data_IF_394990469068
#
_entry.id   IF_394990469068
#
_cell.length_a   1.000
_cell.length_b   1.000
_cell.length_c   1.000
_cell.angle_alpha   90.00
_cell.angle_beta   90.00
_cell.angle_gamma   90.00
#
_symmetry.space_group_name_H-M   'P 1'
#
loop_
_entity.id
_entity.type
_entity.pdbx_description
1 polymer ?
#
# COMPACT_ATOMS: atom_id res chain seq x y z
N UNK A 1 30.46 37.33 9.65
CA UNK A 1 29.85 36.16 9.74
C UNK A 1 28.86 36.69 8.64
N UNK A 2 29.32 35.29 7.39
CA UNK A 2 28.24 35.18 6.14
C UNK A 2 26.89 34.39 6.65
N UNK A 3 25.62 34.84 5.84
CA UNK A 3 24.54 34.14 6.31
C UNK A 3 24.55 32.47 6.18
N UNK A 4 25.30 32.40 5.31
CA UNK A 4 25.88 30.69 5.17
C UNK A 4 26.55 29.92 6.01
N UNK A 5 27.53 30.60 6.70
CA UNK A 5 28.14 29.98 7.55
C UNK A 5 27.13 30.09 9.17
N UNK A 6 26.19 31.01 9.33
CA UNK A 6 25.45 30.70 10.41
C UNK A 6 24.80 29.41 10.37
N UNK A 7 23.92 29.26 9.10
CA UNK A 7 22.97 28.39 8.90
C UNK A 7 23.69 27.15 8.70
N UNK A 8 24.98 26.81 8.51
CA UNK A 8 26.25 25.28 8.41
C UNK A 8 26.21 25.16 9.68
N UNK A 9 26.31 26.12 10.91
CA UNK A 9 26.77 25.93 12.32
C UNK A 9 25.38 25.82 12.91
N UNK A 10 24.01 26.36 12.36
CA UNK A 10 22.96 25.75 13.08
C UNK A 10 22.82 24.27 12.91
N UNK A 11 22.69 24.01 11.46
CA UNK A 11 22.06 22.47 10.98
C UNK A 11 23.49 21.69 12.07
N UNK A 12 24.62 22.08 11.87
CA UNK A 12 25.84 20.80 12.78
C UNK A 12 25.37 20.49 14.19
N UNK A 13 24.92 21.96 14.69
CA UNK A 13 24.03 22.28 15.86
C UNK A 13 23.09 21.39 16.47
N UNK A 14 22.00 21.36 15.47
CA UNK A 14 20.72 20.17 15.30
C UNK A 14 21.39 18.70 15.24
N UNK A 15 21.61 18.57 14.34
CA UNK A 15 22.43 17.31 13.83
C UNK A 15 23.36 16.31 15.15
N UNK A 16 24.03 17.30 16.00
CA UNK A 16 24.56 17.35 16.79
C UNK A 16 23.88 16.85 18.51
N UNK A 17 22.53 17.53 18.33
CA UNK A 17 22.08 17.67 19.55
C UNK A 17 20.56 16.61 19.40
N UNK A 18 20.08 16.23 18.28
CA UNK A 18 18.92 15.51 17.99
C UNK A 18 19.68 14.52 16.95
N UNK A 19 20.38 13.21 17.20
CA UNK A 19 21.14 11.71 16.60
C UNK A 19 19.61 11.71 15.99
N UNK A 20 19.28 10.43 14.96
CA UNK A 20 18.79 9.86 14.40
C UNK A 20 18.68 8.78 15.77
N UNK A 21 17.53 8.45 16.52
CA UNK A 21 16.71 7.89 17.73
C UNK A 21 16.34 8.22 18.68
N UNK A 22 16.56 9.86 18.34
CA UNK A 22 16.73 10.39 20.07
C UNK A 22 14.93 10.45 20.16
N UNK A 23 14.31 9.89 20.98
CA UNK A 23 13.50 10.49 21.91
C UNK A 23 13.35 11.84 22.06
N UNK A 24 11.60 12.86 21.60
CA UNK A 24 11.69 13.72 22.01
C UNK A 24 10.03 14.02 22.48
N UNK A 25 9.62 15.17 22.50
CA UNK A 25 8.47 15.58 22.88
C UNK A 25 7.93 17.11 22.03
N UNK A 26 6.74 17.38 21.97
CA UNK A 26 6.21 18.08 21.04
C UNK A 26 5.54 19.12 21.67
N UNK A 27 6.67 19.91 21.94
CA UNK A 27 6.01 21.15 22.71
C UNK A 27 4.38 21.94 22.33
N UNK A 28 4.51 22.18 20.98
CA UNK A 28 3.19 23.03 20.14
C UNK A 28 3.97 22.95 18.87
N UNK A 29 3.14 22.75 18.34
CA UNK A 29 3.00 23.19 16.33
C UNK A 29 2.80 25.02 16.10
N UNK A 30 3.28 25.40 15.06
CA UNK A 30 2.76 26.53 14.86
C UNK A 30 1.71 26.58 13.96
N UNK A 31 1.67 27.06 13.16
CA UNK A 31 0.51 27.20 11.77
C UNK A 31 0.24 26.33 11.00
N UNK A 32 -0.08 24.88 11.36
CA UNK A 32 -0.01 24.13 10.47
C UNK A 32 -1.48 23.66 10.18
N UNK A 33 -1.87 23.04 9.44
CA UNK A 33 -3.55 23.17 8.77
C UNK A 33 -3.97 21.65 9.95
N UNK A 34 -2.66 20.92 10.14
CA UNK A 34 -3.37 19.43 10.50
C UNK A 34 -2.16 19.63 11.63
N UNK A 35 -2.42 20.44 13.04
CA UNK A 35 -1.28 20.56 14.00
C UNK A 35 -1.33 19.09 14.62
N UNK A 36 -0.05 18.17 14.90
CA UNK A 36 -0.30 17.16 16.04
C UNK A 36 -0.10 17.50 17.13
N UNK A 37 -1.15 16.69 18.38
CA UNK A 37 -1.31 17.27 19.31
C UNK A 37 -0.19 17.83 20.69
N UNK A 38 -0.03 18.62 21.31
CA UNK A 38 1.04 19.30 22.15
C UNK A 38 1.30 18.11 23.45
N UNK A 39 2.63 17.76 23.80
CA UNK A 39 3.38 16.17 24.13
C UNK A 39 2.95 15.20 23.50
N UNK A 40 2.99 15.37 22.18
CA UNK A 40 3.06 14.33 21.71
C UNK A 40 4.60 13.76 21.88
N UNK A 41 4.76 12.30 22.30
CA UNK A 41 6.21 11.80 21.78
C UNK A 41 6.44 11.35 20.76
N UNK A 42 7.94 11.70 19.94
CA UNK A 42 8.21 11.14 19.02
C UNK A 42 9.57 10.33 19.24
N UNK A 43 10.22 10.05 18.12
CA UNK A 43 11.58 9.45 17.71
C UNK A 43 12.31 10.21 16.30
N UNK A 44 13.51 10.56 16.73
CA UNK A 44 14.00 11.52 15.83
C UNK A 44 14.78 10.39 14.43
N UNK A 45 13.86 10.56 13.15
CA UNK A 45 14.29 9.82 12.34
C UNK A 45 15.82 10.24 11.88
N UNK A 46 15.94 11.68 10.75
CA UNK A 46 16.66 12.19 10.23
C UNK A 46 16.52 13.50 10.44
N UNK A 47 17.66 14.56 10.66
CA UNK A 47 17.86 15.38 10.06
C UNK A 47 18.21 15.63 8.93
N UNK A 48 17.22 16.57 8.14
CA UNK A 48 17.73 17.01 6.74
C UNK A 48 19.22 18.07 6.75
N UNK A 49 19.25 18.48 5.79
CA UNK A 49 20.38 19.14 5.15
C UNK A 49 20.26 21.02 5.07
N UNK A 50 18.44 21.22 5.09
CA UNK A 50 18.18 22.37 5.89
C UNK A 50 18.26 22.81 7.05
N UNK A 51 18.23 21.85 7.82
CA UNK A 51 18.12 21.92 9.45
C UNK A 51 16.92 21.24 9.74
N UNK A 52 16.12 20.78 9.12
CA UNK A 52 14.53 20.31 9.49
C UNK A 52 14.71 19.30 10.32
N UNK A 53 14.31 18.81 11.25
CA UNK A 53 13.89 17.92 11.93
C UNK A 53 12.27 16.70 11.88
N UNK A 54 13.05 15.62 10.57
CA UNK A 54 12.02 14.95 10.89
C UNK A 54 11.94 13.72 11.72
N UNK A 55 10.22 13.41 12.50
CA UNK A 55 10.33 12.42 13.39
C UNK A 55 8.83 12.06 13.24
N UNK A 56 9.36 10.71 13.73
CA UNK A 56 8.46 9.76 13.77
C UNK A 56 7.44 9.86 15.46
N UNK A 57 6.52 10.49 15.14
CA UNK A 57 5.26 10.47 16.22
C UNK A 57 4.87 9.25 16.48
N UNK A 58 4.66 9.02 17.87
CA UNK A 58 4.11 7.63 18.76
C UNK A 58 2.76 7.79 18.29
N UNK A 59 1.60 8.87 18.54
CA UNK A 59 0.25 8.59 18.25
C UNK A 59 0.29 8.68 16.77
N UNK A 60 1.24 8.89 15.50
CA UNK A 60 0.86 8.76 14.00
C UNK A 60 1.60 7.13 14.31
N UNK A 61 2.23 6.41 14.61
CA UNK A 61 2.67 4.91 15.00
C UNK A 61 1.32 4.00 15.43
N UNK A 62 0.70 4.31 16.44
CA UNK A 62 -0.62 4.08 17.05
C UNK A 62 -1.47 4.18 15.68
N UNK A 63 -2.07 5.05 15.47
CA UNK A 63 -3.00 5.43 13.88
C UNK A 63 -2.99 4.63 12.79
N UNK A 64 -1.82 3.67 12.58
CA UNK A 64 -1.77 2.52 11.54
C UNK A 64 -1.88 1.38 12.54
N UNK A 65 -2.77 0.76 13.32
CA UNK A 65 -2.93 -0.60 13.67
C UNK A 65 -2.31 -1.39 12.52
N UNK A 66 -0.89 -2.00 13.17
CA UNK A 66 -0.55 -3.04 11.52
C UNK A 66 -1.32 -4.38 11.58
N UNK A 67 -2.44 -4.29 12.25
CA UNK A 67 -2.84 -5.59 12.53
C UNK A 67 -4.45 -5.31 11.57
N UNK A 68 -4.42 -4.11 10.88
CA UNK A 68 -5.73 -3.66 10.31
C UNK A 68 -5.67 -4.01 8.90
N UNK A 69 -4.39 -4.05 8.21
CA UNK A 69 -3.68 -4.08 7.30
C UNK A 69 -3.36 -5.41 6.70
N UNK A 70 -3.44 -6.46 7.41
CA UNK A 70 -3.28 -7.83 7.27
C UNK A 70 -4.83 -8.30 6.75
N UNK A 71 -5.85 -7.65 7.80
CA UNK A 71 -7.09 -7.96 7.65
C UNK A 71 -7.68 -7.63 6.17
N UNK A 72 -7.52 -6.46 6.07
CA UNK A 72 -7.82 -5.42 4.44
C UNK A 72 -7.23 -6.71 3.36
N UNK A 73 -5.88 -6.76 3.68
CA UNK A 73 -5.17 -7.52 2.36
C UNK A 73 -6.05 -8.73 2.53
N UNK A 74 -6.10 -9.72 3.42
CA UNK A 74 -6.94 -10.94 3.26
C UNK A 74 -7.93 -10.76 2.06
N UNK A 75 -9.16 -9.66 2.83
CA UNK A 75 -9.97 -9.31 2.10
C UNK A 75 -10.15 -8.98 0.75
N UNK A 76 -9.14 -8.63 0.50
CA UNK A 76 -8.77 -8.05 -1.31
C UNK A 76 -8.42 -9.21 -1.99
N UNK A 77 -7.82 -10.10 -1.21
CA UNK A 77 -7.65 -11.22 -1.88
C UNK A 77 -8.52 -12.00 -2.33
N UNK A 78 -9.43 -12.50 -0.97
CA UNK A 78 -10.32 -13.10 -1.19
C UNK A 78 -11.95 -12.64 -2.36
N UNK A 79 -11.54 -10.99 -2.36
CA UNK A 79 -12.67 -10.19 -3.25
C UNK A 79 -11.87 -11.02 -4.79
N UNK A 80 -10.33 -10.01 -5.35
CA UNK A 80 -9.97 -10.58 -6.24
C UNK A 80 -9.96 -11.92 -6.55
N UNK A 81 -10.16 -13.10 -5.63
CA UNK A 81 -9.39 -14.21 -6.51
C UNK A 81 -11.08 -15.09 -6.67
N UNK A 82 -12.07 -14.68 -5.90
CA UNK A 82 -13.49 -14.97 -6.38
C UNK A 82 -13.91 -14.46 -7.91
N UNK A 83 -13.40 -12.96 -7.73
CA UNK A 83 -13.77 -12.21 -8.97
C UNK A 83 -12.88 -12.84 -10.35
N UNK A 84 -11.79 -13.37 -10.29
CA UNK A 84 -11.10 -13.90 -11.24
C UNK A 84 -11.83 -15.47 -11.62
N UNK A 85 -12.16 -16.19 -10.45
CA UNK A 85 -12.88 -17.45 -11.11
C UNK A 85 -14.08 -17.62 -11.65
N UNK A 86 -15.01 -16.55 -10.99
CA UNK A 86 -15.78 -16.01 -11.57
C UNK A 86 -15.98 -15.28 -12.88
N UNK A 87 -15.39 -14.66 -13.42
CA UNK A 87 -15.12 -14.21 -14.24
C UNK A 87 -14.23 -13.94 -15.98
N UNK A 88 -13.06 -14.87 -15.66
CA UNK A 88 -12.27 -15.43 -15.98
C UNK A 88 -12.79 -16.62 -16.42
N UNK A 89 -12.61 -16.87 -18.39
CA UNK A 89 -12.05 -15.77 -19.51
C UNK A 89 -12.78 -14.93 -19.89
N UNK A 90 -12.17 -13.76 -20.12
CA UNK A 90 -13.06 -12.61 -20.83
C UNK A 90 -13.02 -12.75 -22.09
N UNK A 91 -14.24 -12.72 -22.86
CA UNK A 91 -14.36 -13.25 -24.22
C UNK A 91 -14.21 -11.82 -24.78
N UNK A 92 -13.87 -11.69 -26.20
CA UNK A 92 -13.66 -9.70 -26.82
C UNK A 92 -14.69 -10.27 -28.14
N UNK A 93 -15.54 -9.38 -28.24
CA UNK A 93 -16.56 -9.64 -29.32
C UNK A 93 -15.97 -9.56 -30.58
N UNK A 94 -14.99 -9.21 -31.44
CA UNK A 94 -13.88 -9.08 -32.28
C UNK A 94 -13.27 -10.66 -32.35
N UNK A 95 -12.67 -11.12 -31.50
CA UNK A 95 -12.45 -12.84 -31.46
C UNK A 95 -13.01 -13.71 -30.82
N UNK A 96 -13.93 -14.62 -30.60
CA UNK A 96 -14.43 -15.32 -29.49
C UNK A 96 -13.28 -16.33 -29.82
N UNK A 97 -13.51 -16.91 -28.34
CA UNK A 97 -12.52 -18.43 -27.80
C UNK A 97 -13.15 -19.31 -28.82
N UNK A 98 -11.66 -20.40 -28.67
CA UNK A 98 -12.65 -21.66 -29.39
C UNK A 98 -12.69 -22.74 -28.38
N UNK A 99 -13.50 -23.59 -28.04
CA UNK A 99 -13.55 -24.70 -27.07
C UNK A 99 -12.37 -25.05 -26.64
N UNK A 100 -11.08 -25.38 -27.06
CA UNK A 100 -9.66 -25.67 -26.38
C UNK A 100 -9.24 -24.61 -25.56
N UNK A 101 -9.24 -23.18 -26.51
CA UNK A 101 -8.32 -21.97 -26.06
C UNK A 101 -9.40 -22.25 -24.66
N UNK A 102 -10.68 -22.12 -24.38
CA UNK A 102 -11.53 -21.36 -23.24
C UNK A 102 -10.62 -22.48 -22.19
N UNK A 103 -10.81 -23.63 -22.06
CA UNK A 103 -10.53 -24.62 -21.44
C UNK A 103 -9.09 -24.57 -21.12
N UNK A 104 -8.57 -24.07 -22.07
CA UNK A 104 -7.07 -23.59 -21.37
C UNK A 104 -6.48 -22.66 -20.57
N UNK A 105 -7.39 -21.51 -20.74
CA UNK A 105 -7.70 -20.28 -20.09
C UNK A 105 -8.45 -20.59 -18.90
N UNK A 106 -9.41 -21.05 -18.84
CA UNK A 106 -9.80 -21.52 -17.24
C UNK A 106 -8.75 -22.37 -16.27
N UNK A 107 -7.96 -23.11 -17.11
CA UNK A 107 -7.15 -24.13 -16.04
C UNK A 107 -5.61 -23.09 -15.98
N UNK A 108 -5.67 -21.81 -16.54
CA UNK A 108 -4.67 -20.91 -16.45
C UNK A 108 -4.70 -20.35 -15.02
N UNK A 109 -6.51 -19.42 -15.35
CA UNK A 109 -6.93 -18.63 -14.03
C UNK A 109 -7.41 -19.13 -13.29
N UNK A 110 -7.45 -20.83 -12.87
CA UNK A 110 -7.55 -21.39 -11.77
C UNK A 110 -5.55 -21.49 -11.39
N UNK A 111 -4.89 -22.22 -12.21
CA UNK A 111 -3.44 -22.15 -11.76
C UNK A 111 -2.83 -20.98 -10.91
N UNK A 112 -3.22 -19.24 -11.75
CA UNK A 112 -3.23 -18.11 -11.19
C UNK A 112 -3.96 -17.93 -9.68
N UNK A 113 -5.29 -18.07 -9.87
CA UNK A 113 -6.25 -18.25 -8.45
C UNK A 113 -5.48 -18.91 -7.04
N UNK A 114 -4.92 -20.15 -7.51
CA UNK A 114 -4.17 -20.85 -6.65
C UNK A 114 -2.83 -20.44 -5.91
N UNK A 115 -1.86 -19.70 -6.85
CA UNK A 115 -0.98 -18.68 -6.64
C UNK A 115 -0.49 -17.86 -5.85
N UNK A 116 -1.36 -17.25 -6.45
CA UNK A 116 -2.02 -15.45 -5.71
C UNK A 116 -2.44 -16.02 -4.01
N UNK A 117 -3.63 -17.23 -4.02
CA UNK A 117 -3.63 -17.70 -2.25
C UNK A 117 -2.44 -18.28 -1.55
N UNK A 118 -1.67 -18.72 -2.32
CA UNK A 118 0.01 -19.76 -1.53
C UNK A 118 0.59 -18.00 -0.95
N UNK A 119 0.90 -17.28 -2.33
CA UNK A 119 1.57 -16.03 -1.74
C UNK A 119 1.05 -15.49 -0.79
N UNK A 120 -0.39 -15.26 -0.97
CA UNK A 120 -1.15 -14.51 0.45
C UNK A 120 -1.45 -15.08 2.01
N UNK A 121 -0.62 -16.29 1.56
CA UNK A 121 -0.76 -17.44 2.91
C UNK A 121 0.59 -17.32 3.34
N UNK A 122 1.97 -17.40 2.53
CA UNK A 122 3.28 -16.72 2.49
C UNK A 122 3.38 -15.55 3.07
N UNK A 123 2.71 -14.32 2.73
CA UNK A 123 3.27 -13.81 3.36
C UNK A 123 2.12 -13.26 4.87
N UNK A 124 1.18 -13.83 5.20
CA UNK A 124 0.23 -13.98 6.72
C UNK A 124 1.63 -14.47 7.36
N UNK A 125 2.18 -15.44 7.03
CA UNK A 125 2.99 -16.78 8.66
C UNK A 125 4.72 -15.67 8.69
N UNK A 126 4.77 -14.79 7.44
CA UNK A 126 6.10 -13.92 7.78
C UNK A 126 5.90 -12.76 8.83
N UNK A 127 4.53 -12.39 8.84
CA UNK A 127 3.75 -10.88 10.16
C UNK A 127 5.12 -10.18 10.06
N UNK A 128 5.98 -9.75 9.42
CA UNK A 128 6.90 -8.60 9.29
C UNK A 128 6.60 -7.67 9.39
N UNK A 129 6.22 -6.49 10.12
CA UNK A 129 6.27 -5.16 10.26
C UNK A 129 6.56 -4.02 9.14
N UNK A 130 7.88 -4.95 8.70
CA UNK A 130 8.52 -4.24 7.38
C UNK A 130 7.65 -4.19 6.07
N UNK A 131 7.28 -5.60 6.09
CA UNK A 131 6.48 -6.56 4.61
C UNK A 131 4.78 -5.97 4.74
N UNK A 132 4.02 -5.63 5.28
CA UNK A 132 2.67 -5.30 5.34
C UNK A 132 2.55 -4.54 4.72
N UNK A 133 3.17 -3.39 4.36
CA UNK A 133 3.02 -2.00 3.04
C UNK A 133 3.04 -2.67 1.54
N UNK A 134 4.06 -3.24 1.61
CA UNK A 134 4.72 -4.71 0.21
C UNK A 134 2.97 -5.29 -0.05
N UNK A 135 2.62 -6.34 0.94
CA UNK A 135 1.43 -6.69 0.70
C UNK A 135 0.10 -6.31 0.45
N UNK A 136 0.06 -4.78 0.94
CA UNK A 136 -1.09 -4.19 0.98
C UNK A 136 -1.06 -3.52 -0.76
N UNK A 137 -0.06 -3.32 -1.30
CA UNK A 137 -0.04 -2.57 -2.58
C UNK A 137 0.11 -3.85 -3.42
N UNK A 138 0.47 -4.91 -3.14
CA UNK A 138 0.53 -5.85 -4.04
C UNK A 138 -1.44 -6.88 -4.09
N UNK A 139 -1.83 -6.50 -3.36
CA UNK A 139 -3.51 -6.42 -2.53
C UNK A 139 -4.05 -5.31 -3.44
N UNK A 140 -3.50 -4.64 -3.44
CA UNK A 140 -4.54 -3.45 -4.50
C UNK A 140 -4.37 -3.49 -5.48
N UNK A 141 -2.88 -3.91 -5.89
CA UNK A 141 -2.76 -4.25 -7.56
C UNK A 141 -3.54 -5.77 -7.87
N UNK A 142 -4.01 -6.70 -7.31
CA UNK A 142 -4.66 -7.73 -7.62
C UNK A 142 -6.10 -7.92 -7.91
N UNK A 143 -6.39 -6.95 -6.92
CA UNK A 143 -7.78 -5.82 -6.72
C UNK A 143 -8.08 -5.46 -8.09
N UNK A 144 -7.24 -4.27 -8.41
CA UNK A 144 -7.27 -3.80 -9.86
C UNK A 144 -7.84 -4.69 -10.79
N UNK A 145 -7.24 -5.29 -10.74
CA UNK A 145 -7.00 -6.06 -12.39
C UNK A 145 -7.99 -6.85 -12.16
N UNK A 146 -8.72 -7.50 -10.99
CA UNK A 146 -9.99 -8.19 -10.93
C UNK A 146 -11.05 -7.23 -11.15
N UNK A 147 -10.92 -5.84 -11.10
CA UNK A 147 -12.42 -5.29 -11.27
C UNK A 147 -12.18 -4.70 -12.72
N UNK A 148 -10.92 -4.39 -13.58
CA UNK A 148 -10.76 -4.31 -14.53
C UNK A 148 -11.49 -5.41 -15.53
N UNK A 149 -11.33 -7.24 -15.02
CA UNK A 149 -12.09 -7.85 -15.58
C UNK A 149 -13.54 -7.73 -15.64
N UNK A 150 -13.79 -7.28 -14.20
CA UNK A 150 -15.47 -7.87 -13.96
C UNK A 150 -16.09 -6.24 -15.16
N UNK A 151 -15.39 -4.92 -15.02
CA UNK A 151 -16.13 -4.25 -16.07
C UNK A 151 -16.00 -4.32 -17.38
N UNK A 152 -14.77 -5.61 -18.04
CA UNK A 152 -15.18 -5.92 -19.48
C UNK A 152 -16.28 -6.90 -19.45
N UNK A 153 -16.25 -7.70 -18.38
CA UNK A 153 -17.39 -8.86 -18.10
C UNK A 153 -18.94 -7.91 -18.64
N UNK A 154 -18.88 -7.04 -17.63
CA UNK A 154 -20.21 -6.06 -17.57
C UNK A 154 -20.36 -5.13 -18.86
N UNK A 155 -19.15 -4.58 -19.62
CA UNK A 155 -19.24 -3.91 -20.83
C UNK A 155 -19.48 -4.83 -21.91
N UNK A 156 -19.18 -6.15 -22.19
CA UNK A 156 -19.37 -7.21 -23.06
C UNK A 156 -21.18 -7.72 -23.04
N UNK A 157 -21.21 -7.65 -21.56
CA UNK A 157 -23.14 -8.09 -21.59
C UNK A 157 -24.35 -6.61 -22.16
N UNK A 158 -23.22 -5.75 -22.14
CA UNK A 158 -24.35 -4.25 -22.14
C UNK A 158 -23.80 -4.35 -23.51
N UNK A 159 -23.09 -4.47 -23.99
CA UNK A 159 -23.13 -4.43 -25.94
C UNK A 159 -24.29 -5.98 -26.56
N UNK A 160 -24.00 -6.57 -26.05
CA UNK A 160 -24.76 -8.10 -26.65
C UNK A 160 -26.26 -7.37 -25.90
N UNK A 161 -26.59 -6.85 -24.99
CA UNK A 161 -28.07 -6.68 -24.35
C UNK A 161 -28.78 -5.70 -25.94
N UNK A 162 -27.84 -4.64 -26.11
CA UNK A 162 -28.08 -3.58 -27.39
C UNK A 162 -28.11 -3.89 -28.67
N UNK A 163 -27.76 -5.26 -29.00
CA UNK A 163 -27.96 -5.96 -30.30
C UNK A 163 -29.15 -6.72 -30.36
#
# INVERSE_FOLDING_TARGET
MTNKEAEKRFRERIKRYYPPGTRIILLSMGDDPHPVEDNTRGTVRVVDDLGTLHCDFDIMIKTHPTEFDSYIALGLFIVSTVAVILFAPVEHPNKPFIKTEKERFRKLSCFYSVFVIIIGIIFLIINDITFNPCVLSFAFGTFSAATALTIAKLKYKKEENNL
#
